data_IF_473447171722
#
_entry.id   IF_473447171722
#
_cell.length_a   1.000
_cell.length_b   1.000
_cell.length_c   1.000
_cell.angle_alpha   90.00
_cell.angle_beta   90.00
_cell.angle_gamma   90.00
#
_symmetry.space_group_name_H-M   'P 1'
#
loop_
_entity.id
_entity.type
_entity.pdbx_description
1 polymer ?
#
# COMPACT_ATOMS: atom_id res chain seq x y z
N UNK A 1 -6.21 4.47 -10.41
CA UNK A 1 -6.78 4.86 -11.49
C UNK A 1 -5.98 5.18 -12.91
N UNK A 2 -4.24 5.89 -12.63
CA UNK A 2 -3.69 6.01 -13.36
C UNK A 2 -2.43 4.54 -13.70
N UNK A 3 -1.73 4.12 -12.63
CA UNK A 3 -1.07 2.93 -11.82
C UNK A 3 -1.56 1.60 -12.27
N UNK A 4 -2.99 1.40 -12.11
CA UNK A 4 -3.80 0.39 -12.40
C UNK A 4 -3.63 -0.15 -14.04
N UNK A 5 -4.00 1.25 -14.71
CA UNK A 5 -4.22 1.05 -16.14
C UNK A 5 -3.11 0.95 -16.79
N UNK A 6 -1.88 1.50 -16.39
CA UNK A 6 -0.67 1.38 -17.09
C UNK A 6 0.21 0.31 -16.72
N UNK A 7 -0.41 -0.88 -16.15
CA UNK A 7 0.48 -1.98 -15.34
C UNK A 7 -0.57 -3.37 -15.88
N UNK A 8 -1.82 -3.26 -15.85
CA UNK A 8 -2.81 -3.99 -15.98
C UNK A 8 -3.75 -3.76 -17.09
N UNK A 9 -3.08 -3.20 -17.81
CA UNK A 9 -4.01 -2.76 -19.42
C UNK A 9 -5.36 -2.27 -18.71
N UNK A 10 -6.02 -2.27 -18.23
CA UNK A 10 -7.31 -1.82 -17.89
C UNK A 10 -7.68 -0.54 -18.23
N UNK A 11 -8.60 -0.56 -18.17
CA UNK A 11 -8.94 1.00 -19.23
C UNK A 11 -9.41 1.91 -17.86
N UNK A 12 -8.78 3.16 -17.86
CA UNK A 12 -8.99 4.44 -16.72
C UNK A 12 -10.26 4.34 -16.36
N UNK A 13 -10.48 4.15 -15.34
CA UNK A 13 -12.10 4.19 -14.81
C UNK A 13 -12.46 6.18 -14.41
N UNK A 14 -13.67 5.88 -15.27
CA UNK A 14 -13.92 7.67 -15.47
C UNK A 14 -15.32 7.70 -14.28
N UNK A 15 -15.36 8.43 -13.75
CA UNK A 15 -16.38 8.23 -12.79
C UNK A 15 -17.80 9.13 -13.41
N UNK A 16 -17.71 9.32 -14.49
CA UNK A 16 -19.22 9.20 -15.08
C UNK A 16 -19.92 7.91 -16.00
N UNK A 17 -19.24 7.28 -15.77
CA UNK A 17 -19.57 5.44 -16.10
C UNK A 17 -19.75 4.88 -14.82
N UNK A 18 -20.62 5.33 -13.63
CA UNK A 18 -20.83 4.54 -12.48
C UNK A 18 -20.94 3.22 -13.15
N UNK A 19 -21.77 2.33 -13.68
CA UNK A 19 -22.29 1.25 -14.07
C UNK A 19 -21.01 0.53 -14.07
N UNK A 20 -19.57 0.54 -14.97
CA UNK A 20 -18.55 0.48 -15.35
C UNK A 20 -17.64 0.03 -13.88
N UNK A 21 -17.62 1.57 -13.52
CA UNK A 21 -17.41 0.96 -11.76
C UNK A 21 -17.48 -0.35 -11.01
N UNK A 22 -18.55 -0.28 -10.88
CA UNK A 22 -19.60 -0.76 -9.94
C UNK A 22 -18.94 -2.30 -10.85
N UNK A 23 -18.56 -2.61 -11.93
CA UNK A 23 -18.61 -3.90 -12.58
C UNK A 23 -17.02 -4.18 -12.07
N UNK A 24 -16.24 -3.31 -12.26
CA UNK A 24 -14.71 -3.55 -11.92
C UNK A 24 -14.41 -3.74 -10.63
N UNK A 25 -15.71 -3.22 -9.56
CA UNK A 25 -15.25 -3.43 -8.24
C UNK A 25 -15.60 -4.63 -7.74
N UNK A 26 -16.89 -5.45 -8.48
CA UNK A 26 -17.50 -6.41 -8.03
C UNK A 26 -16.79 -7.83 -8.79
N UNK A 27 -15.75 -7.44 -9.68
CA UNK A 27 -14.74 -8.17 -10.10
C UNK A 27 -13.30 -8.51 -9.51
N UNK A 28 -13.00 -9.54 -8.66
CA UNK A 28 -11.87 -9.65 -8.16
C UNK A 28 -10.74 -9.77 -8.25
N UNK A 29 -10.52 -9.69 -9.91
CA UNK A 29 -9.46 -9.91 -10.51
C UNK A 29 -9.29 -8.52 -10.69
N UNK A 30 -9.65 -7.41 -10.39
CA UNK A 30 -9.23 -6.22 -10.63
C UNK A 30 -9.38 -5.48 -9.95
N UNK A 31 -9.98 -5.80 -8.14
CA UNK A 31 -10.01 -5.34 -7.54
C UNK A 31 -8.47 -5.68 -7.28
N UNK A 32 -7.84 -6.86 -7.11
CA UNK A 32 -6.58 -7.10 -6.78
C UNK A 32 -5.81 -6.37 -7.20
N UNK A 33 -5.96 -5.81 -8.26
CA UNK A 33 -5.13 -5.35 -9.02
C UNK A 33 -4.83 -3.67 -8.68
N UNK A 34 -6.10 -2.81 -7.81
CA UNK A 34 -6.16 -1.88 -7.26
C UNK A 34 -5.16 -2.20 -6.11
N UNK A 35 -5.63 -3.12 -5.21
CA UNK A 35 -4.73 -3.26 -3.93
C UNK A 35 -3.27 -2.95 -3.78
N UNK A 36 -2.73 -3.75 -4.55
CA UNK A 36 -1.60 -4.05 -5.33
C UNK A 36 -1.15 -2.51 -5.43
N UNK A 37 -1.68 -1.86 -6.42
CA UNK A 37 -1.01 -0.42 -6.75
C UNK A 37 -1.43 0.83 -5.71
N UNK A 38 -2.03 0.42 -4.64
CA UNK A 38 -2.14 1.03 -3.24
C UNK A 38 -0.98 1.04 -2.80
N UNK A 39 -0.74 -0.62 -2.60
CA UNK A 39 0.27 -1.12 -1.41
C UNK A 39 1.43 -0.43 -2.39
N UNK A 40 2.11 -0.55 -3.82
CA UNK A 40 3.48 -0.25 -4.26
C UNK A 40 3.02 1.40 -4.05
N UNK A 41 2.15 2.10 -4.09
CA UNK A 41 1.89 3.43 -3.87
C UNK A 41 2.89 4.07 -2.65
N UNK A 42 2.42 2.95 -1.49
CA UNK A 42 3.11 2.85 -0.16
C UNK A 42 4.26 3.01 0.00
N UNK A 43 4.96 1.95 -0.76
CA UNK A 43 6.10 1.30 -0.85
C UNK A 43 7.37 2.71 -1.68
N UNK A 44 6.40 3.20 -2.78
CA UNK A 44 7.15 3.89 -3.41
C UNK A 44 7.51 5.34 -2.98
N UNK A 45 6.22 5.93 -1.92
CA UNK A 45 6.35 6.86 -0.97
C UNK A 45 7.33 6.92 -0.05
N UNK A 46 7.23 5.80 0.70
CA UNK A 46 8.42 5.62 1.80
C UNK A 46 9.75 5.73 1.33
N UNK A 47 9.93 5.33 0.40
CA UNK A 47 11.29 5.11 -0.42
C UNK A 47 11.95 6.62 -0.55
N UNK A 48 10.85 6.92 -1.84
CA UNK A 48 11.26 8.24 -2.21
C UNK A 48 11.39 9.54 -1.24
N UNK A 49 10.60 9.30 -0.25
CA UNK A 49 10.43 10.65 0.68
C UNK A 49 11.15 10.40 2.12
N UNK A 50 11.10 9.42 2.56
CA UNK A 50 11.58 8.99 3.91
C UNK A 50 12.71 8.19 3.78
N UNK A 51 13.07 7.69 2.83
CA UNK A 51 14.85 7.15 2.55
C UNK A 51 14.59 5.43 3.17
N UNK A 52 13.04 5.13 3.33
CA UNK A 52 13.07 3.60 4.17
C UNK A 52 12.42 2.43 3.00
N UNK A 53 12.84 2.06 2.95
CA UNK A 53 12.24 0.51 2.11
C UNK A 53 11.13 -0.21 3.02
N UNK A 54 10.03 -0.40 2.65
CA UNK A 54 9.09 -0.82 3.88
C UNK A 54 8.52 -2.28 2.78
N UNK A 55 9.03 -2.35 1.65
CA UNK A 55 8.47 -3.78 0.90
C UNK A 55 8.69 -4.89 1.46
N UNK A 56 9.53 -5.26 2.06
CA UNK A 56 9.43 -6.70 3.14
C UNK A 56 8.66 -6.58 4.61
N UNK A 57 7.95 -5.63 4.85
CA UNK A 57 6.98 -5.39 6.19
C UNK A 57 5.72 -5.76 5.84
N UNK A 58 5.35 -6.95 5.50
CA UNK A 58 3.65 -7.15 4.69
C UNK A 58 2.64 -6.37 6.23
N UNK A 59 2.91 -6.39 7.57
CA UNK A 59 2.12 -5.62 8.76
C UNK A 59 2.08 -3.53 7.90
N UNK A 60 2.93 -3.26 8.02
CA UNK A 60 3.66 -1.87 7.40
C UNK A 60 2.91 -1.39 6.32
N UNK A 61 2.55 -2.84 5.08
CA UNK A 61 1.91 -2.42 3.86
C UNK A 61 0.41 -2.20 4.51
N UNK A 62 0.00 -3.54 5.26
CA UNK A 62 -1.00 -3.26 5.64
C UNK A 62 -1.92 -2.15 6.27
N UNK A 63 -1.33 -2.07 7.53
CA UNK A 63 -1.02 -0.50 7.67
C UNK A 63 -1.58 0.37 6.79
N UNK A 64 -0.67 0.82 6.10
CA UNK A 64 -0.72 1.54 5.38
C UNK A 64 -1.80 2.26 4.15
N UNK A 65 -2.40 0.63 3.54
CA UNK A 65 -3.33 0.02 3.10
C UNK A 65 -4.68 0.56 3.56
N UNK A 66 -4.97 0.62 4.62
CA UNK A 66 -5.90 0.51 5.80
C UNK A 66 -5.81 2.29 5.38
N UNK A 67 -5.04 2.85 6.46
CA UNK A 67 -4.73 4.14 6.62
C UNK A 67 -4.97 5.23 5.50
N UNK A 68 -4.26 4.92 4.46
CA UNK A 68 -4.21 5.68 3.16
C UNK A 68 -3.35 6.81 4.02
N UNK A 69 -3.45 7.58 2.75
CA UNK A 69 -2.72 9.44 2.83
C UNK A 69 -0.88 9.46 3.33
N UNK A 70 -0.42 8.43 2.42
CA UNK A 70 0.92 7.52 2.58
C UNK A 70 1.98 8.98 1.92
N UNK A 71 1.91 9.77 1.36
CA UNK A 71 2.93 11.00 0.86
C UNK A 71 2.95 12.01 2.57
N UNK A 72 1.47 12.11 3.02
CA UNK A 72 1.79 13.16 4.34
C UNK A 72 2.45 12.68 5.20
N UNK A 73 1.99 10.87 5.44
CA UNK A 73 2.65 9.99 6.58
C UNK A 73 4.48 9.50 6.62
N UNK A 74 4.71 10.05 5.02
CA UNK A 74 6.02 9.25 4.64
C UNK A 74 6.73 11.04 5.13
N UNK A 75 6.37 11.98 4.62
CA UNK A 75 6.82 13.48 4.75
C UNK A 75 7.13 13.48 6.73
N UNK A 76 6.03 13.46 7.75
CA UNK A 76 6.14 13.41 8.59
C UNK A 76 7.26 12.37 10.04
N UNK A 77 7.52 11.00 8.57
CA UNK A 77 8.27 10.31 9.28
C UNK A 77 9.64 10.85 8.66
N UNK A 78 9.79 11.13 7.48
CA UNK A 78 11.03 11.70 7.53
C UNK A 78 11.59 13.25 7.98
N UNK A 79 10.96 13.83 8.55
CA UNK A 79 10.84 14.93 9.67
C UNK A 79 10.87 14.30 10.81
N UNK A 80 10.61 13.59 11.33
CA UNK A 80 11.16 12.97 12.04
C UNK A 80 12.42 12.39 12.31
N UNK A 81 12.49 11.70 11.30
CA UNK A 81 14.09 11.11 11.40
C UNK A 81 15.26 11.60 10.58
N UNK A 82 15.01 13.24 10.55
CA UNK A 82 15.94 14.20 10.30
C UNK A 82 17.22 14.25 11.07
N UNK A 83 18.18 14.29 11.21
CA UNK A 83 19.39 14.05 12.14
C UNK A 83 19.24 12.79 13.15
N UNK A 84 18.22 11.80 12.77
CA UNK A 84 18.44 10.53 13.94
C UNK A 84 19.80 9.54 13.27
N UNK A 85 20.69 8.84 13.99
CA UNK A 85 21.67 7.80 13.77
C UNK A 85 20.57 6.60 12.98
N UNK A 86 19.70 6.67 13.60
CA UNK A 86 18.63 5.30 13.56
C UNK A 86 17.13 5.62 12.84
N UNK A 87 17.37 5.84 11.75
CA UNK A 87 15.80 5.85 11.38
C UNK A 87 14.96 5.03 11.88
N UNK A 88 13.55 5.77 12.39
CA UNK A 88 12.32 5.26 12.72
C UNK A 88 11.69 4.57 12.09
N UNK A 89 10.97 3.27 11.96
CA UNK A 89 10.03 2.87 11.07
C UNK A 89 8.94 3.02 11.43
N UNK A 90 8.00 3.08 10.36
CA UNK A 90 6.60 3.56 10.06
C UNK A 90 5.44 2.59 10.92
N UNK A 91 5.05 3.09 12.55
CA UNK A 91 4.09 2.45 13.37
C UNK A 91 2.96 1.21 12.91
N UNK A 92 3.19 0.20 13.51
CA UNK A 92 2.09 -0.89 12.88
C UNK A 92 0.39 0.07 13.31
N UNK A 93 -0.35 -0.61 13.01
CA UNK A 93 -2.15 -0.30 13.38
C UNK A 93 -2.48 -2.11 13.70
N UNK A 94 -3.62 -2.21 14.19
CA UNK A 94 -4.36 -3.55 14.58
C UNK A 94 -3.99 -4.30 13.39
N UNK A 95 -4.58 -3.93 12.77
CA UNK A 95 -4.29 -4.62 11.06
C UNK A 95 -3.10 -5.36 10.56
N UNK A 96 -2.15 -4.03 10.74
CA UNK A 96 -0.88 -4.66 10.45
C UNK A 96 0.12 -5.45 11.47
N UNK A 97 0.27 -5.35 13.05
CA UNK A 97 -0.14 -6.09 13.88
C UNK A 97 -0.01 -7.29 13.11
N UNK A 98 -1.83 -7.81 13.32
CA UNK A 98 -2.33 -8.82 13.02
C UNK A 98 -1.47 -9.59 11.87
N UNK A 99 -1.88 -8.78 11.08
CA UNK A 99 -1.06 -9.59 9.29
C UNK A 99 0.58 -10.46 9.75
N UNK A 100 1.17 -9.30 10.85
CA UNK A 100 2.70 -9.45 11.03
C UNK A 100 2.92 -11.27 12.17
N UNK A 101 1.60 -10.78 12.56
CA UNK A 101 1.58 -12.21 14.14
C UNK A 101 1.22 -13.39 13.20
N UNK A 102 0.53 -13.17 12.09
CA UNK A 102 -0.47 -14.26 11.26
C UNK A 102 0.87 -14.53 10.22
N UNK A 103 1.85 -14.13 10.02
CA UNK A 103 2.88 -14.40 8.89
C UNK A 103 3.28 -15.41 8.40
N UNK A 104 3.54 -16.49 9.92
CA UNK A 104 4.20 -17.53 10.18
C UNK A 104 2.88 -18.79 9.16
N UNK A 105 1.81 -18.39 9.83
CA UNK A 105 0.49 -19.07 8.88
C UNK A 105 0.50 -18.81 7.49
N UNK A 106 0.11 -17.61 6.96
CA UNK A 106 0.44 -16.92 6.03
C UNK A 106 0.64 -17.19 4.82
N UNK A 107 2.26 -16.81 5.03
CA UNK A 107 3.38 -17.32 4.35
C UNK A 107 3.26 -17.71 2.99
N UNK A 108 3.22 -19.68 3.40
CA UNK A 108 3.29 -21.17 3.21
C UNK A 108 1.84 -20.72 2.20
N UNK A 109 0.68 -19.83 1.85
CA UNK A 109 -0.49 -20.13 1.16
C UNK A 109 -0.04 -19.43 -0.05
N UNK A 110 0.74 -18.51 -0.22
CA UNK A 110 0.67 -17.75 -1.37
C UNK A 110 2.09 -17.95 -1.77
N UNK A 111 2.94 -19.30 -2.03
CA UNK A 111 3.90 -19.63 -2.29
C UNK A 111 3.47 -20.65 -4.25
#
# INVERSE_FOLDING_TARGET
SDLVSRTSGYRKLNADRAPEIYKSIMDPDSTLQYMAAVIRTSIDAYANIAGLDISKNPGITATLYNLGDVRQRAQALARKNAGRAKPLMPEENYYGWLVNSKLAELAPLVR
#
